data_IF_399028205583
#
_entry.id   IF_399028205583
#
_cell.length_a   1.000
_cell.length_b   1.000
_cell.length_c   1.000
_cell.angle_alpha   90.00
_cell.angle_beta   90.00
_cell.angle_gamma   90.00
#
_symmetry.space_group_name_H-M   'P 1'
#
loop_
_entity.id
_entity.type
_entity.pdbx_description
1 polymer ?
#
# COMPACT_ATOMS: atom_id res chain seq x y z
N UNK A 1 -11.33 -19.37 -12.76
CA UNK A 1 -11.61 -17.95 -11.53
C UNK A 1 -10.46 -17.15 -11.06
N UNK A 2 -10.31 -16.41 -10.82
CA UNK A 2 -8.84 -15.51 -10.04
C UNK A 2 -9.72 -15.10 -9.12
N UNK A 3 -9.26 -15.46 -7.71
CA UNK A 3 -9.26 -15.15 -6.49
C UNK A 3 -9.06 -13.95 -6.47
N UNK A 4 -9.58 -12.21 -6.29
CA UNK A 4 -8.74 -11.26 -6.06
C UNK A 4 -8.34 -11.57 -4.61
N UNK A 5 -6.70 -11.84 -3.86
CA UNK A 5 -6.39 -11.82 -2.86
C UNK A 5 -6.68 -10.35 -2.06
N UNK A 6 -6.35 -11.03 -0.78
CA UNK A 6 -6.71 -9.65 0.10
C UNK A 6 -5.40 -8.46 -0.04
N UNK A 7 -4.79 -9.06 -0.07
CA UNK A 7 -3.06 -8.41 -0.78
C UNK A 7 -3.42 -7.28 -1.94
N UNK A 8 -4.03 -8.09 -2.97
CA UNK A 8 -4.46 -7.59 -4.26
C UNK A 8 -5.23 -6.29 -4.19
N UNK A 9 -6.44 -6.60 -3.47
CA UNK A 9 -7.27 -5.94 -2.91
C UNK A 9 -6.75 -4.12 -2.45
N UNK A 10 -5.94 -4.53 -1.15
CA UNK A 10 -5.24 -3.53 -0.60
C UNK A 10 -4.19 -2.48 -1.60
N UNK A 11 -3.36 -3.39 -2.55
CA UNK A 11 -2.94 -2.35 -4.02
C UNK A 11 -3.49 -1.83 -4.19
N UNK A 12 -4.48 -2.09 -5.30
CA UNK A 12 -5.24 -1.23 -6.03
C UNK A 12 -6.14 -0.29 -5.26
N UNK A 13 -6.53 -0.27 -4.19
CA UNK A 13 -7.12 0.91 -3.22
C UNK A 13 -6.58 1.74 -3.25
N UNK A 14 -5.51 0.97 -2.64
CA UNK A 14 -4.13 2.15 -2.34
C UNK A 14 -3.83 3.12 -3.29
N UNK A 15 -3.33 2.11 -4.39
CA UNK A 15 -2.63 2.88 -5.51
C UNK A 15 -4.13 3.69 -6.32
N UNK A 16 -5.28 3.23 -6.30
CA UNK A 16 -5.94 4.13 -6.93
C UNK A 16 -6.48 5.53 -6.29
N UNK A 17 -6.67 5.85 -5.12
CA UNK A 17 -6.50 6.65 -4.36
C UNK A 17 -5.22 7.69 -4.29
N UNK A 18 -4.44 6.87 -4.42
CA UNK A 18 -2.94 7.84 -4.50
C UNK A 18 -2.75 8.40 -6.05
N UNK A 19 -3.07 7.42 -6.68
CA UNK A 19 -3.58 8.27 -8.17
C UNK A 19 -4.33 9.40 -8.67
N UNK A 20 -5.24 9.44 -7.44
CA UNK A 20 -6.73 9.97 -7.95
C UNK A 20 -6.32 11.19 -7.30
N UNK A 21 -5.67 11.47 -6.19
CA UNK A 21 -4.75 12.41 -5.63
C UNK A 21 -3.93 12.88 -6.45
N UNK A 22 -3.32 12.28 -6.56
CA UNK A 22 -2.24 12.84 -7.49
C UNK A 22 -2.13 13.55 -8.71
N UNK A 23 -2.97 13.04 -9.73
CA UNK A 23 -4.00 13.64 -11.12
C UNK A 23 -4.61 15.21 -10.58
N UNK A 24 -4.91 15.29 -8.93
CA UNK A 24 -6.02 16.33 -8.93
C UNK A 24 -4.62 17.72 -8.47
N UNK A 25 -3.52 17.46 -8.71
CA UNK A 25 -2.38 18.12 -8.58
C UNK A 25 -2.26 19.14 -9.89
N UNK A 26 -2.11 20.63 -10.24
CA UNK A 26 -1.76 20.84 -11.02
C UNK A 26 -0.15 20.65 -11.34
N UNK A 27 0.30 20.27 -13.01
CA UNK A 27 1.26 20.20 -13.79
C UNK A 27 2.56 20.42 -12.98
N UNK A 28 2.88 21.26 -12.37
CA UNK A 28 4.26 22.24 -11.62
C UNK A 28 4.02 21.85 -10.56
N UNK A 29 2.62 21.34 -9.24
CA UNK A 29 3.20 20.75 -8.17
C UNK A 29 3.25 19.27 -8.85
N UNK A 30 3.51 18.60 -9.71
CA UNK A 30 3.43 16.80 -9.52
C UNK A 30 5.09 16.76 -9.70
N UNK A 31 5.60 17.87 -10.92
CA UNK A 31 6.86 18.08 -10.94
C UNK A 31 7.82 17.85 -9.79
N UNK A 32 6.95 19.09 -8.88
CA UNK A 32 7.57 19.42 -7.63
C UNK A 32 7.92 17.91 -6.73
N UNK A 33 6.44 17.65 -6.52
CA UNK A 33 6.84 16.09 -6.20
C UNK A 33 7.47 15.17 -6.49
N UNK A 34 7.38 15.08 -7.78
CA UNK A 34 8.02 13.78 -8.02
C UNK A 34 9.91 14.35 -8.08
N UNK A 35 10.10 15.68 -7.99
CA UNK A 35 11.71 15.71 -7.82
C UNK A 35 12.24 15.89 -6.19
N UNK A 36 10.85 15.94 -5.24
CA UNK A 36 11.55 15.85 -3.94
C UNK A 36 11.17 14.43 -3.58
N UNK A 37 10.61 13.62 -4.10
CA UNK A 37 10.70 11.67 -4.14
C UNK A 37 11.98 11.44 -4.94
N UNK A 38 12.68 12.15 -5.41
CA UNK A 38 13.84 11.70 -6.32
C UNK A 38 14.91 12.07 -5.85
N UNK A 39 14.98 13.46 -4.80
CA UNK A 39 15.66 14.21 -4.03
C UNK A 39 15.73 13.10 -2.89
N UNK A 40 15.06 12.18 -2.20
CA UNK A 40 15.03 11.86 -0.92
C UNK A 40 15.01 10.50 -0.81
N UNK A 41 16.18 9.68 -0.10
CA UNK A 41 15.78 8.22 0.07
C UNK A 41 15.08 7.89 0.55
N UNK A 42 14.98 8.32 1.70
CA UNK A 42 13.75 8.10 2.48
C UNK A 42 12.39 8.02 1.58
N UNK A 43 12.13 8.85 1.30
CA UNK A 43 10.67 8.62 0.30
C UNK A 43 10.65 7.68 -0.98
N UNK A 44 11.90 7.27 -1.94
CA UNK A 44 12.25 6.58 -2.23
C UNK A 44 12.20 4.81 -1.81
N UNK A 45 13.06 4.68 -0.51
CA UNK A 45 12.66 3.05 0.10
C UNK A 45 11.47 3.28 0.64
N UNK A 46 10.48 4.43 1.14
CA UNK A 46 9.47 4.45 1.66
C UNK A 46 8.21 3.77 0.60
N UNK A 47 8.47 4.28 -0.81
CA UNK A 47 7.74 3.82 -2.12
C UNK A 47 8.56 2.42 -1.99
N UNK A 48 9.69 1.77 -2.14
CA UNK A 48 9.81 0.37 -2.31
C UNK A 48 9.02 -0.44 -1.64
N UNK A 49 8.72 -0.33 -0.09
CA UNK A 49 8.35 -1.10 0.39
C UNK A 49 6.76 -1.74 -0.22
N UNK A 50 6.04 -1.12 -1.11
CA UNK A 50 5.20 -1.85 -1.73
C UNK A 50 5.50 -2.66 -2.67
N UNK A 51 6.85 -2.21 -4.02
CA UNK A 51 7.07 -3.57 -4.73
C UNK A 51 8.10 -4.40 -4.60
N UNK A 52 8.59 -4.06 -2.86
CA UNK A 52 9.30 -5.21 -1.94
C UNK A 52 8.36 -6.14 -1.28
N UNK A 53 7.17 -5.54 -0.65
CA UNK A 53 6.13 -6.38 0.35
C UNK A 53 5.42 -7.16 -0.92
N UNK A 54 5.31 -6.82 -2.02
CA UNK A 54 4.77 -7.88 -3.68
C UNK A 54 5.40 -8.85 -3.62
N UNK A 55 6.91 -9.08 -3.85
CA UNK A 55 7.97 -9.78 -4.56
C UNK A 55 8.60 -10.65 -3.47
N UNK A 56 8.10 -10.47 -1.97
CA UNK A 56 7.94 -11.11 -0.67
C UNK A 56 6.92 -11.96 -0.92
N UNK A 57 5.88 -11.88 -0.88
CA UNK A 57 4.43 -12.22 -1.06
C UNK A 57 4.55 -13.09 -1.97
N UNK A 58 4.82 -12.88 -3.20
CA UNK A 58 4.66 -13.99 -4.34
C UNK A 58 6.09 -14.84 -4.17
N UNK A 59 7.10 -14.54 -3.63
CA UNK A 59 8.17 -15.60 -3.17
C UNK A 59 7.98 -16.64 -2.10
N UNK A 60 6.77 -15.63 -1.00
CA UNK A 60 6.30 -16.90 0.00
C UNK A 60 5.00 -17.73 -0.66
N UNK A 61 4.13 -17.25 -1.93
CA UNK A 61 3.41 -18.37 -2.22
C UNK A 61 4.19 -19.39 -2.95
N UNK A 62 5.14 -19.02 -3.77
CA UNK A 62 5.72 -19.83 -4.89
C UNK A 62 6.63 -21.10 -3.76
N UNK A 63 7.52 -20.87 -2.69
CA UNK A 63 7.94 -21.20 -2.17
C UNK A 63 7.17 -21.82 -0.78
N UNK A 64 5.99 -22.06 -0.74
CA UNK A 64 4.97 -22.36 0.07
C UNK A 64 4.95 -21.71 1.68
N UNK A 65 5.54 -20.86 1.82
CA UNK A 65 6.14 -20.76 3.20
C UNK A 65 5.09 -19.29 3.60
N UNK A 66 3.94 -19.79 5.04
CA UNK A 66 3.49 -18.66 5.11
C UNK A 66 4.03 -17.85 5.72
N UNK A 67 5.45 -18.16 6.48
CA UNK A 67 5.95 -16.71 6.95
C UNK A 67 6.51 -15.66 6.07
N UNK A 68 6.87 -16.15 4.98
CA UNK A 68 7.25 -14.77 4.22
C UNK A 68 5.98 -14.51 3.47
N UNK A 69 4.73 -15.25 3.17
CA UNK A 69 3.65 -14.80 2.82
C UNK A 69 3.24 -13.26 3.70
N UNK A 70 3.08 -13.83 5.31
CA UNK A 70 2.28 -12.99 6.28
C UNK A 70 3.46 -11.61 6.44
N UNK A 71 4.99 -11.64 5.77
CA UNK A 71 5.44 -10.33 5.72
C UNK A 71 5.46 -9.99 4.76
N UNK A 72 5.43 -10.29 3.10
CA UNK A 72 5.26 -9.73 2.71
C UNK A 72 3.93 -8.82 2.42
N UNK A 73 2.65 -9.62 3.09
CA UNK A 73 1.39 -8.61 3.27
C UNK A 73 1.45 -7.59 4.00
N UNK A 74 2.18 -7.62 5.06
CA UNK A 74 2.33 -6.63 6.20
C UNK A 74 3.11 -5.72 5.73
N UNK A 75 4.17 -6.04 4.72
CA UNK A 75 4.86 -4.14 4.36
C UNK A 75 3.68 -4.37 3.80
N UNK A 76 3.02 -4.60 2.14
CA UNK A 76 1.77 -3.94 1.91
C UNK A 76 0.71 -3.05 2.52
N UNK A 77 0.48 -3.98 3.95
CA UNK A 77 -0.52 -3.73 4.66
C UNK A 77 -0.03 -1.80 5.11
N UNK A 78 1.32 -2.39 5.55
CA UNK A 78 1.72 -1.03 6.12
C UNK A 78 2.06 0.02 5.02
N UNK A 79 2.46 0.03 4.05
CA UNK A 79 2.08 0.97 3.07
C UNK A 79 0.81 1.41 2.97
N UNK A 80 -0.16 0.62 2.80
CA UNK A 80 -1.29 1.08 2.41
C UNK A 80 -1.73 2.00 4.06
N UNK A 81 -1.41 1.87 5.15
CA UNK A 81 -1.48 3.02 6.39
C UNK A 81 -0.92 3.58 6.25
N UNK A 82 0.33 3.95 5.55
CA UNK A 82 1.34 4.93 5.79
C UNK A 82 0.48 6.30 4.54
N UNK A 83 0.21 5.48 3.50
CA UNK A 83 -0.38 6.50 2.23
C UNK A 83 -1.88 7.33 2.95
N UNK A 84 -2.77 6.42 3.64
CA UNK A 84 -3.61 6.64 4.50
C UNK A 84 -3.48 8.27 5.05
N UNK A 85 -2.53 8.06 5.97
CA UNK A 85 -1.72 8.72 6.81
C UNK A 85 -1.25 9.94 6.28
N UNK A 86 -0.74 9.72 5.53
CA UNK A 86 -0.26 11.28 4.60
C UNK A 86 -1.46 11.67 4.32
N UNK A 87 -2.57 10.90 3.37
CA UNK A 87 -3.58 11.87 3.34
C UNK A 87 -4.47 12.88 4.34
N UNK A 88 -4.04 12.05 5.33
CA UNK A 88 -4.93 12.70 6.73
C UNK A 88 -5.13 14.57 6.87
N UNK A 89 -3.59 14.81 6.33
CA UNK A 89 -3.25 16.10 6.82
C UNK A 89 -4.13 17.45 5.26
N UNK A 90 -4.21 16.94 4.42
CA UNK A 90 -4.96 17.60 2.85
C UNK A 90 -6.60 17.04 2.86
N UNK A 91 -7.04 15.92 3.14
CA UNK A 91 -8.17 15.37 2.65
C UNK A 91 -8.53 14.42 3.59
N UNK A 92 -8.98 14.77 4.67
CA UNK A 92 -9.46 14.28 6.01
C UNK A 92 -10.30 12.89 6.17
N UNK A 93 -11.28 13.02 5.07
CA UNK A 93 -12.12 12.10 4.51
C UNK A 93 -11.28 11.06 3.59
N UNK A 94 -11.12 11.27 2.23
CA UNK A 94 -10.33 10.64 1.59
C UNK A 94 -9.40 9.65 2.37
N UNK A 95 -9.02 10.16 3.30
CA UNK A 95 -7.91 9.58 4.40
C UNK A 95 -8.42 8.62 5.44
N UNK A 96 -9.67 8.70 5.94
CA UNK A 96 -10.70 7.94 6.94
C UNK A 96 -11.16 7.11 6.38
N UNK A 97 -11.50 7.18 5.34
CA UNK A 97 -12.42 6.15 4.02
C UNK A 97 -10.72 4.87 3.77
N UNK A 98 -10.02 4.98 2.78
CA UNK A 98 -8.83 4.56 3.17
C UNK A 98 -8.26 4.02 3.82
N UNK A 99 -8.04 4.37 5.27
CA UNK A 99 -7.61 3.77 6.66
C UNK A 99 -8.90 2.81 7.04
N UNK A 100 -10.03 3.13 7.31
CA UNK A 100 -10.76 2.17 7.10
C UNK A 100 -11.43 0.87 6.28
N UNK A 101 -10.95 1.10 5.22
CA UNK A 101 -10.65 -0.34 4.23
C UNK A 101 -9.66 -0.83 4.49
N UNK A 102 -8.40 -0.28 4.56
CA UNK A 102 -7.34 -0.68 4.65
C UNK A 102 -7.02 -1.97 6.17
N UNK A 103 -8.34 -0.77 7.11
CA UNK A 103 -7.47 -2.38 8.35
C UNK A 103 -8.94 -3.00 8.27
N UNK A 104 -9.82 -2.85 7.67
CA UNK A 104 -10.89 -4.23 7.20
C UNK A 104 -9.97 -5.57 6.82
N UNK A 105 -9.25 -4.81 5.41
CA UNK A 105 -8.37 -5.68 4.16
C UNK A 105 -7.05 -6.44 5.34
N UNK A 106 -6.57 -5.61 6.25
CA UNK A 106 -5.79 -5.90 7.13
C UNK A 106 -6.26 -7.28 7.94
N UNK A 107 -7.01 -7.40 8.49
CA UNK A 107 -7.78 -8.16 9.51
C UNK A 107 -8.21 -9.68 8.77
N UNK A 108 -8.70 -9.66 7.72
CA UNK A 108 -8.30 -10.67 6.90
C UNK A 108 -7.26 -11.28 6.17
N UNK A 109 -6.17 -10.18 6.46
CA UNK A 109 -4.54 -11.28 6.29
C UNK A 109 -4.18 -12.03 7.64
N UNK A 110 -4.68 -11.41 8.58
CA UNK A 110 -4.41 -12.48 9.91
C UNK A 110 -4.76 -13.42 10.10
N UNK A 111 -6.60 -13.82 9.51
CA UNK A 111 -7.19 -14.79 10.07
C UNK A 111 -6.59 -15.93 9.28
N UNK A 112 -5.53 -16.73 8.42
CA UNK A 112 -4.99 -17.76 8.38
C UNK A 112 -4.25 -18.22 9.42
N UNK A 113 -3.78 -16.92 10.01
CA UNK A 113 -2.92 -17.33 11.35
C UNK A 113 -3.48 -17.81 12.72
N UNK A 114 -5.18 -17.68 12.81
CA UNK A 114 -5.30 -17.93 13.82
C UNK A 114 -6.61 -19.29 13.66
N UNK A 115 -6.41 -19.85 12.31
CA UNK A 115 -7.00 -21.18 11.91
C UNK A 115 -6.06 -22.21 11.43
#
# INVERSE_FOLDING_TARGET
MGKVTVTGAILIITGWFALVEFDSFPESERKQILQRIKRSPVLILLIALMPAGIFINMLGVFLGSLSMMIFGASLIFLQGVIVALLFWKRKRWKSIVLLAAIVMLGIFIYIPLLW
#
